data_IF_865637576942
#
_entry.id   IF_865637576942
#
_cell.length_a   1.000
_cell.length_b   1.000
_cell.length_c   1.000
_cell.angle_alpha   90.00
_cell.angle_beta   90.00
_cell.angle_gamma   90.00
#
_symmetry.space_group_name_H-M   'P 1'
#
loop_
_entity.id
_entity.type
_entity.pdbx_description
1 polymer ?
#
# COMPACT_ATOMS: atom_id res chain seq x y z
N UNK A 1 -5.67 45.76 -70.47
CA UNK A 1 -4.43 44.26 -69.78
C UNK A 1 -4.78 44.12 -68.87
N UNK A 2 -5.29 43.09 -68.24
CA UNK A 2 -5.42 42.97 -66.62
C UNK A 2 -4.61 41.41 -66.71
N UNK A 3 -3.63 41.94 -65.43
CA UNK A 3 -2.99 41.05 -64.99
C UNK A 3 -3.41 40.13 -63.83
N UNK A 4 -4.32 39.35 -63.64
CA UNK A 4 -4.20 38.48 -62.91
C UNK A 4 -3.17 37.49 -62.09
N UNK A 5 -2.98 38.16 -61.44
CA UNK A 5 -1.78 37.70 -60.03
C UNK A 5 -2.71 35.94 -59.55
N UNK A 6 -2.67 35.08 -59.94
CA UNK A 6 -2.76 33.64 -59.31
C UNK A 6 -1.93 33.66 -57.82
N UNK A 7 -2.56 33.74 -56.82
CA UNK A 7 -1.92 33.82 -55.62
C UNK A 7 -2.76 32.21 -55.44
N UNK A 8 -1.31 31.64 -55.72
CA UNK A 8 -1.21 30.15 -55.39
C UNK A 8 -0.90 30.31 -53.51
N UNK A 9 -2.51 29.99 -53.21
CA UNK A 9 -1.91 29.57 -51.85
C UNK A 9 -1.38 27.92 -51.51
N UNK A 10 -0.06 28.48 -51.15
CA UNK A 10 1.00 27.19 -50.29
C UNK A 10 -0.12 26.71 -49.26
N UNK A 11 -1.01 25.79 -48.87
CA UNK A 11 -1.06 24.94 -47.58
C UNK A 11 0.31 24.61 -47.13
N UNK A 12 0.34 24.93 -45.67
CA UNK A 12 1.46 24.71 -45.30
C UNK A 12 0.51 23.59 -44.87
N UNK A 13 1.25 22.07 -45.56
CA UNK A 13 1.08 20.97 -44.60
C UNK A 13 1.37 21.22 -43.39
N UNK A 14 0.61 21.25 -42.08
CA UNK A 14 0.34 20.70 -40.98
C UNK A 14 1.49 19.71 -40.66
N UNK A 15 2.24 19.26 -40.22
CA UNK A 15 2.74 18.15 -40.26
C UNK A 15 1.63 17.75 -38.68
N UNK A 16 0.78 17.11 -38.98
CA UNK A 16 -0.11 16.75 -37.78
C UNK A 16 0.55 16.48 -36.65
N UNK A 17 0.65 17.29 -35.56
CA UNK A 17 0.70 16.92 -34.49
C UNK A 17 -0.31 15.77 -34.11
N UNK A 18 -0.08 14.51 -33.88
CA UNK A 18 -1.54 13.86 -33.80
C UNK A 18 -2.31 14.16 -32.08
N UNK A 19 -3.26 15.20 -32.39
CA UNK A 19 -3.80 15.19 -31.14
C UNK A 19 -4.72 14.38 -30.08
N UNK A 20 -4.56 14.25 -29.12
CA UNK A 20 -4.88 13.24 -28.35
C UNK A 20 -6.59 12.78 -28.39
N UNK A 21 -7.36 13.58 -28.55
CA UNK A 21 -8.38 13.28 -29.60
C UNK A 21 -8.88 12.34 -30.72
N UNK A 22 -7.83 12.41 -31.33
CA UNK A 22 -7.69 10.83 -32.30
C UNK A 22 -7.32 9.94 -32.11
N UNK A 23 -6.75 9.60 -30.65
CA UNK A 23 -6.47 8.33 -30.08
C UNK A 23 -7.57 8.22 -29.35
N UNK A 24 -8.52 9.04 -28.53
CA UNK A 24 -9.55 8.98 -28.03
C UNK A 24 -10.93 8.46 -28.79
N UNK A 25 -10.30 8.67 -30.13
CA UNK A 25 -11.95 8.48 -31.07
C UNK A 25 -12.31 6.54 -30.84
N UNK A 26 -10.72 5.99 -30.90
CA UNK A 26 -11.04 4.34 -30.86
C UNK A 26 -11.21 4.29 -28.91
N UNK A 27 -9.65 4.63 -28.35
CA UNK A 27 -9.29 4.52 -26.53
C UNK A 27 -10.03 4.93 -25.57
N UNK A 28 -11.31 5.47 -26.15
CA UNK A 28 -12.38 6.05 -25.08
C UNK A 28 -13.27 4.97 -25.04
N UNK A 29 -13.78 3.93 -26.14
CA UNK A 29 -14.87 3.30 -26.38
C UNK A 29 -14.11 1.62 -26.14
N UNK A 30 -14.93 1.03 -25.42
CA UNK A 30 -14.67 -0.08 -24.96
C UNK A 30 -14.78 -1.31 -26.11
N UNK A 31 -15.88 -0.79 -26.87
CA UNK A 31 -15.80 -1.77 -28.10
C UNK A 31 -15.47 -1.76 -29.42
N UNK A 32 -14.66 -0.66 -29.00
CA UNK A 32 -13.88 -0.42 -30.28
C UNK A 32 -11.53 -0.94 -30.30
N UNK A 33 -12.00 -0.84 -28.54
CA UNK A 33 -10.71 -1.43 -27.92
C UNK A 33 -10.39 -3.10 -27.82
N UNK A 34 -9.34 -3.54 -28.34
CA UNK A 34 -8.71 -4.63 -28.10
C UNK A 34 -8.62 -5.14 -26.53
N UNK A 35 -8.77 -6.09 -26.41
CA UNK A 35 -8.69 -6.74 -24.64
C UNK A 35 -7.12 -7.44 -24.70
N UNK A 36 -6.38 -6.93 -23.71
CA UNK A 36 -5.24 -7.75 -23.50
C UNK A 36 -5.24 -8.31 -22.47
N UNK A 37 -4.39 -10.06 -22.96
CA UNK A 37 -4.47 -10.80 -22.00
C UNK A 37 -3.01 -10.41 -21.08
N UNK A 38 -2.64 -9.68 -19.73
CA UNK A 38 -1.88 -9.19 -18.82
C UNK A 38 -1.67 -10.58 -17.62
N UNK A 39 -0.38 -11.24 -17.85
CA UNK A 39 -0.02 -11.97 -16.67
C UNK A 39 0.79 -11.05 -15.63
N UNK A 40 0.33 -11.04 -14.35
CA UNK A 40 1.13 -10.48 -13.25
C UNK A 40 2.39 -11.63 -12.86
N UNK A 41 3.56 -10.82 -13.46
CA UNK A 41 4.92 -11.92 -13.08
C UNK A 41 4.92 -12.09 -11.87
N UNK A 42 4.34 -11.60 -10.84
CA UNK A 42 5.21 -11.65 -9.07
C UNK A 42 3.99 -12.60 -8.81
N UNK A 43 2.68 -12.41 -9.08
CA UNK A 43 1.63 -13.22 -8.61
C UNK A 43 1.08 -14.37 -9.50
N UNK A 44 1.41 -14.38 -10.51
CA UNK A 44 1.04 -15.25 -11.96
C UNK A 44 -0.26 -15.28 -11.69
N UNK A 45 -1.02 -14.24 -11.50
CA UNK A 45 -2.30 -13.97 -11.74
C UNK A 45 -2.80 -13.70 -13.36
N UNK A 46 -3.48 -14.08 -14.12
CA UNK A 46 -3.86 -13.73 -15.22
C UNK A 46 -5.40 -12.79 -15.31
N UNK A 47 -4.67 -11.58 -16.19
CA UNK A 47 -5.88 -10.54 -16.28
C UNK A 47 -5.98 -10.50 -17.62
N UNK A 48 -7.53 -9.98 -17.92
CA UNK A 48 -8.25 -9.29 -19.32
C UNK A 48 -8.06 -8.05 -19.24
N UNK A 49 -7.26 -7.24 -19.31
CA UNK A 49 -7.02 -5.40 -19.47
C UNK A 49 -7.92 -5.21 -21.01
N UNK A 50 -8.38 -4.43 -20.72
CA UNK A 50 -8.97 -3.47 -21.55
C UNK A 50 -8.19 -2.33 -22.10
N UNK A 51 -7.66 -2.15 -22.79
CA UNK A 51 -6.84 -1.00 -23.11
C UNK A 51 -7.67 0.54 -22.97
N UNK A 52 -8.94 0.78 -23.15
CA UNK A 52 -9.66 1.84 -22.45
C UNK A 52 -8.78 2.75 -21.82
N UNK A 53 -8.62 4.14 -22.43
CA UNK A 53 -8.47 5.05 -21.23
C UNK A 53 -9.58 6.17 -21.08
N UNK A 54 -9.40 6.21 -19.52
CA UNK A 54 -10.77 7.19 -19.05
C UNK A 54 -10.25 8.74 -19.41
N UNK A 55 -10.18 9.48 -20.42
CA UNK A 55 -10.39 11.01 -20.11
C UNK A 55 -10.11 11.87 -18.95
N UNK A 56 -11.16 11.67 -17.96
CA UNK A 56 -11.28 12.12 -16.99
C UNK A 56 -10.38 11.93 -16.02
N UNK A 57 -9.74 10.52 -16.45
CA UNK A 57 -8.76 10.10 -15.40
C UNK A 57 -7.22 10.41 -15.61
N UNK A 58 -7.08 10.64 -17.11
CA UNK A 58 -6.09 10.64 -18.11
C UNK A 58 -5.81 12.46 -17.73
N UNK A 59 -6.88 13.00 -17.85
CA UNK A 59 -6.39 14.45 -17.65
C UNK A 59 -6.32 14.92 -16.16
N UNK A 60 -6.59 14.55 -15.05
CA UNK A 60 -6.22 14.29 -13.46
C UNK A 60 -4.65 13.75 -12.89
N UNK A 61 -4.44 12.57 -13.84
CA UNK A 61 -2.78 12.52 -13.82
C UNK A 61 -1.98 13.38 -13.74
N UNK A 62 -1.16 13.06 -13.60
CA UNK A 62 0.90 14.15 -13.47
C UNK A 62 0.78 14.46 -15.05
N UNK A 63 0.57 13.41 -15.88
CA UNK A 63 1.36 13.85 -17.29
C UNK A 63 0.10 14.61 -18.09
N UNK A 64 -1.35 13.90 -17.89
CA UNK A 64 -2.53 14.56 -18.62
C UNK A 64 -2.88 15.78 -17.90
N UNK A 65 -2.43 16.72 -16.79
CA UNK A 65 -2.41 17.68 -16.20
C UNK A 65 -1.27 18.84 -16.35
N UNK A 66 -0.32 17.95 -17.21
CA UNK A 66 0.64 18.70 -17.50
C UNK A 66 0.74 19.34 -19.29
N UNK A 67 -0.51 18.88 -19.80
CA UNK A 67 -0.76 18.58 -21.73
C UNK A 67 0.29 17.54 -22.34
N UNK A 68 0.71 16.65 -21.69
CA UNK A 68 1.12 15.29 -22.41
C UNK A 68 0.04 15.03 -23.64
N UNK A 69 0.49 14.35 -24.76
CA UNK A 69 0.35 13.80 -25.95
C UNK A 69 0.80 12.50 -25.94
N UNK A 70 -0.24 11.53 -26.11
CA UNK A 70 -0.14 10.05 -26.20
C UNK A 70 0.99 9.47 -27.07
N UNK A 71 1.35 10.27 -28.07
CA UNK A 71 2.70 10.26 -28.69
C UNK A 71 3.78 10.85 -27.98
N UNK A 72 3.77 11.35 -26.70
CA UNK A 72 5.25 12.02 -26.00
C UNK A 72 5.67 10.47 -25.56
N UNK A 73 4.55 9.21 -24.98
CA UNK A 73 5.12 8.00 -24.35
C UNK A 73 4.96 7.08 -25.83
N UNK A 74 4.04 7.27 -26.40
CA UNK A 74 3.91 5.85 -27.33
C UNK A 74 4.54 6.88 -28.83
N UNK A 75 6.06 7.31 -28.29
CA UNK A 75 6.49 7.84 -29.71
C UNK A 75 6.33 6.75 -30.95
N UNK A 76 6.10 5.49 -30.78
CA UNK A 76 6.38 4.21 -32.35
C UNK A 76 5.39 4.49 -32.61
N UNK A 77 4.00 5.38 -32.51
CA UNK A 77 2.86 5.68 -33.22
C UNK A 77 2.96 6.97 -33.42
N UNK A 78 4.20 8.25 -33.43
CA UNK A 78 4.27 9.42 -34.17
C UNK A 78 4.03 9.58 -35.55
N UNK A 79 4.65 8.54 -36.87
CA UNK A 79 4.20 7.97 -38.04
C UNK A 79 3.25 7.29 -38.34
N UNK A 80 1.46 7.18 -37.61
CA UNK A 80 0.29 6.44 -37.70
C UNK A 80 -0.62 7.13 -37.93
N UNK A 81 -1.42 6.44 -38.90
CA UNK A 81 -2.25 7.40 -38.93
C UNK A 81 -3.46 6.64 -38.66
N UNK A 82 -3.62 6.51 -37.06
CA UNK A 82 -4.78 6.08 -36.11
C UNK A 82 -4.88 4.75 -36.31
N UNK A 83 -4.66 3.63 -37.41
CA UNK A 83 -4.83 2.31 -37.30
C UNK A 83 -3.16 1.59 -36.72
N UNK A 84 -2.85 0.98 -35.89
CA UNK A 84 -1.44 1.02 -35.08
C UNK A 84 -1.47 -1.27 -34.57
N UNK A 85 -0.52 -1.78 -34.68
CA UNK A 85 -0.38 -2.94 -34.56
C UNK A 85 -0.36 -2.77 -32.81
N UNK A 86 -1.33 -3.60 -32.55
CA UNK A 86 -1.77 -3.92 -30.75
C UNK A 86 -0.28 -4.06 -29.85
N UNK A 87 0.62 -4.43 -30.46
CA UNK A 87 2.14 -4.53 -29.64
C UNK A 87 3.04 -3.72 -29.90
N UNK A 88 2.88 -2.26 -28.88
CA UNK A 88 3.69 -1.03 -29.02
C UNK A 88 4.43 -1.32 -28.20
N UNK A 89 5.88 -0.74 -28.43
CA UNK A 89 6.97 -0.87 -27.60
C UNK A 89 6.48 -0.53 -26.28
N UNK A 90 7.55 -1.00 -24.96
CA UNK A 90 7.43 -0.43 -24.09
C UNK A 90 7.80 1.01 -23.75
N UNK A 91 7.14 1.46 -23.23
CA UNK A 91 7.11 3.54 -23.19
C UNK A 91 8.50 3.63 -21.87
N UNK A 92 9.52 4.37 -22.65
CA UNK A 92 10.67 4.41 -21.83
C UNK A 92 10.23 6.05 -21.18
N UNK A 93 10.33 5.80 -19.44
CA UNK A 93 10.36 6.68 -19.06
C UNK A 93 11.74 7.59 -18.48
N UNK A 94 12.78 7.33 -19.21
CA UNK A 94 14.04 7.28 -18.78
C UNK A 94 14.76 8.62 -19.37
N UNK A 95 14.76 7.88 -20.90
CA UNK A 95 15.67 8.55 -21.82
C UNK A 95 15.60 10.38 -21.83
N UNK A 96 14.49 10.37 -21.85
CA UNK A 96 13.87 11.71 -22.02
C UNK A 96 13.46 12.43 -20.97
N UNK A 97 12.90 12.51 -20.25
CA UNK A 97 12.28 13.18 -19.00
C UNK A 97 12.43 12.41 -17.76
N UNK A 98 13.00 11.41 -17.24
CA UNK A 98 12.90 11.03 -15.75
C UNK A 98 14.19 10.15 -15.53
N UNK A 99 14.85 10.71 -16.21
CA UNK A 99 16.86 10.64 -16.01
C UNK A 99 17.28 10.11 -14.29
N UNK A 100 17.18 11.41 -13.76
CA UNK A 100 17.15 11.68 -12.45
C UNK A 100 16.37 10.57 -11.25
N UNK A 101 15.76 10.11 -11.34
CA UNK A 101 14.16 9.41 -11.06
C UNK A 101 14.97 7.92 -11.12
N UNK A 102 15.48 7.48 -12.46
CA UNK A 102 15.98 6.52 -12.87
C UNK A 102 17.57 6.32 -12.51
N UNK A 103 18.19 6.81 -12.22
CA UNK A 103 19.54 6.83 -11.95
C UNK A 103 19.96 6.39 -10.22
N UNK A 104 18.98 7.09 -9.77
CA UNK A 104 18.54 7.04 -7.98
C UNK A 104 17.93 5.13 -7.98
N UNK A 105 17.27 4.87 -8.90
CA UNK A 105 16.26 3.70 -8.48
C UNK A 105 17.31 2.31 -8.91
N UNK A 106 18.53 2.88 -9.34
CA UNK A 106 19.68 1.95 -10.39
C UNK A 106 20.91 1.75 -9.01
N UNK A 107 20.76 2.62 -7.98
CA UNK A 107 21.58 2.67 -7.09
C UNK A 107 20.79 1.64 -5.49
N UNK A 108 19.84 1.27 -6.35
CA UNK A 108 18.90 1.23 -4.92
C UNK A 108 19.02 -0.74 -5.27
N UNK A 109 18.65 -1.31 -3.92
CA UNK A 109 18.77 -3.17 -3.42
C UNK A 109 18.03 -3.81 -4.60
N UNK A 110 16.57 -3.30 -5.48
CA UNK A 110 15.90 -3.92 -6.78
C UNK A 110 16.16 -3.35 -8.01
N UNK A 111 17.10 -2.90 -8.26
CA UNK A 111 17.60 -2.77 -9.16
C UNK A 111 19.39 -3.82 -9.56
N UNK A 112 19.97 -3.59 -8.24
CA UNK A 112 21.07 -4.72 -8.39
C UNK A 112 20.84 -6.13 -8.07
N UNK A 113 19.10 -6.50 -7.41
CA UNK A 113 18.83 -7.67 -7.52
C UNK A 113 18.12 -8.02 -8.98
N UNK A 114 17.73 -6.79 -9.76
CA UNK A 114 17.59 -7.24 -11.42
C UNK A 114 18.54 -7.66 -12.10
N UNK A 115 20.10 -7.29 -11.93
CA UNK A 115 21.21 -7.20 -12.57
C UNK A 115 21.94 -8.39 -12.05
N UNK A 116 21.86 -8.76 -11.06
CA UNK A 116 22.90 -10.02 -10.63
C UNK A 116 22.13 -10.86 -10.64
N UNK A 117 20.56 -11.16 -10.70
CA UNK A 117 19.52 -12.24 -10.12
C UNK A 117 18.83 -12.77 -11.44
N UNK A 118 18.67 -12.03 -12.40
CA UNK A 118 17.86 -11.95 -13.49
C UNK A 118 16.51 -12.40 -13.06
N UNK A 119 16.28 -11.63 -11.67
CA UNK A 119 14.53 -11.83 -11.21
C UNK A 119 14.18 -10.84 -11.83
N UNK A 120 12.41 -10.74 -11.96
CA UNK A 120 11.83 -9.92 -12.35
C UNK A 120 11.11 -9.21 -11.04
N UNK A 121 11.72 -7.82 -11.04
CA UNK A 121 11.08 -6.88 -10.24
C UNK A 121 10.63 -5.65 -10.82
N UNK A 122 9.96 -4.87 -9.46
CA UNK A 122 9.39 -3.29 -9.58
C UNK A 122 9.89 -2.99 -10.33
N UNK A 123 9.20 -2.60 -11.98
CA UNK A 123 9.53 -1.33 -13.06
C UNK A 123 9.16 -0.20 -12.49
N UNK A 124 9.61 0.94 -12.99
CA UNK A 124 8.64 2.13 -12.76
C UNK A 124 7.13 2.19 -12.87
N UNK A 125 6.62 1.23 -13.45
CA UNK A 125 4.90 0.98 -13.82
C UNK A 125 4.37 -0.08 -12.98
N UNK A 126 5.40 -0.46 -12.22
CA UNK A 126 4.62 -1.19 -10.97
C UNK A 126 4.24 -0.36 -9.86
N UNK A 127 5.29 0.72 -9.71
CA UNK A 127 5.11 1.44 -8.20
C UNK A 127 3.95 2.81 -9.00
N UNK A 128 4.22 3.31 -10.11
CA UNK A 128 4.00 4.64 -10.75
C UNK A 128 3.06 3.63 -11.98
N UNK A 129 1.65 3.45 -11.68
CA UNK A 129 0.65 3.26 -12.23
C UNK A 129 0.50 4.26 -13.96
N UNK A 130 0.50 3.52 -15.03
CA UNK A 130 0.69 4.26 -16.26
C UNK A 130 -0.55 5.17 -16.59
N UNK A 131 -1.53 5.36 -17.18
CA UNK A 131 -2.15 6.32 -17.77
C UNK A 131 -3.71 6.24 -16.90
N UNK A 132 -3.70 5.25 -16.13
CA UNK A 132 -4.98 5.21 -15.37
C UNK A 132 -5.75 5.47 -14.16
N UNK A 133 -4.35 6.51 -12.84
CA UNK A 133 -4.58 6.64 -12.17
C UNK A 133 -4.27 8.11 -11.72
N UNK A 134 -5.29 8.63 -11.10
CA UNK A 134 -4.83 10.30 -10.31
C UNK A 134 -3.32 9.85 -9.17
N UNK A 135 -3.28 8.47 -9.05
CA UNK A 135 -1.86 7.49 -8.33
C UNK A 135 -0.84 8.11 -8.91
N UNK A 136 -1.02 8.54 -10.21
CA UNK A 136 0.67 8.57 -10.88
C UNK A 136 1.15 10.13 -10.45
N UNK A 137 0.27 10.71 -9.47
CA UNK A 137 1.51 11.75 -9.04
C UNK A 137 2.13 11.51 -7.60
N UNK A 138 3.47 11.02 -7.58
CA UNK A 138 4.04 10.91 -6.41
C UNK A 138 4.22 12.11 -5.49
N UNK A 139 3.58 12.78 -5.26
CA UNK A 139 3.71 13.85 -4.70
C UNK A 139 3.01 13.25 -3.43
N UNK A 140 3.98 13.62 -2.26
CA UNK A 140 4.00 13.27 -1.21
C UNK A 140 2.30 13.45 -0.11
N UNK A 141 1.53 14.78 -0.60
CA UNK A 141 0.57 14.91 -0.35
C UNK A 141 -0.69 14.23 -0.81
N UNK A 142 -0.56 12.85 -2.19
CA UNK A 142 -1.40 12.65 -2.88
C UNK A 142 -1.55 10.82 -1.82
N UNK A 143 -3.02 11.16 -1.03
CA UNK A 143 -3.09 10.36 -0.31
C UNK A 143 -3.50 8.76 -0.65
N UNK A 144 -3.59 9.14 -1.44
CA UNK A 144 -4.50 7.83 -2.71
C UNK A 144 -3.27 6.86 -2.82
N UNK A 145 -2.16 7.92 -3.79
CA UNK A 145 -0.67 6.94 -3.80
C UNK A 145 0.10 6.45 -2.31
N UNK A 146 -0.08 7.60 -1.65
CA UNK A 146 0.55 6.76 -0.01
C UNK A 146 -0.25 5.56 0.40
N UNK A 147 -1.49 5.39 -0.02
CA UNK A 147 -2.14 3.93 0.40
C UNK A 147 -1.65 2.97 -0.15
N UNK A 148 -2.23 3.14 -1.91
CA UNK A 148 -1.22 2.32 -2.37
C UNK A 148 -0.41 1.82 -2.76
N UNK A 149 1.05 1.88 -2.10
CA UNK A 149 2.15 2.26 -2.33
C UNK A 149 2.44 0.77 -1.37
N UNK A 150 1.73 0.85 0.15
CA UNK A 150 1.57 -0.03 1.12
C UNK A 150 1.54 -1.72 0.27
N UNK A 151 0.23 -1.16 -0.81
CA UNK A 151 -0.19 -2.40 -0.99
C UNK A 151 0.68 -3.21 -1.98
N UNK A 152 1.03 -2.17 -3.00
CA UNK A 152 2.35 -2.46 -4.20
C UNK A 152 3.53 -3.33 -3.38
N UNK A 153 4.21 -2.51 -2.78
CA UNK A 153 5.24 -2.92 -0.88
C UNK A 153 4.56 -4.19 -0.99
N UNK A 154 3.63 -4.29 -0.60
CA UNK A 154 3.04 -5.83 0.15
C UNK A 154 2.47 -7.14 -0.89
N UNK A 155 2.91 -6.99 -2.28
CA UNK A 155 2.55 -8.03 -2.76
C UNK A 155 3.14 -8.81 -3.23
N UNK A 156 4.75 -8.10 -2.95
CA UNK A 156 6.20 -8.87 -2.74
C UNK A 156 6.85 -9.02 -1.70
N UNK A 157 6.29 -8.28 -0.68
CA UNK A 157 6.83 -8.33 0.71
C UNK A 157 6.26 -8.26 1.91
N UNK A 158 5.16 -9.57 1.47
CA UNK A 158 3.93 -9.92 2.30
C UNK A 158 4.91 -10.24 3.30
N UNK A 159 5.75 -10.87 4.37
CA UNK A 159 6.28 -11.08 5.33
C UNK A 159 6.36 -9.43 6.09
N UNK A 160 6.65 -8.86 5.64
CA UNK A 160 7.33 -7.18 6.05
C UNK A 160 5.67 -6.28 6.19
N UNK A 161 5.12 -6.42 5.25
CA UNK A 161 3.51 -5.99 5.12
C UNK A 161 2.83 -6.63 6.29
N UNK A 162 2.91 -7.67 6.63
CA UNK A 162 1.76 -8.15 7.70
C UNK A 162 2.55 -7.77 9.10
N UNK A 163 3.19 -7.72 8.92
CA UNK A 163 4.36 -7.05 9.97
C UNK A 163 4.18 -5.34 10.39
N UNK A 164 4.04 -5.05 9.63
CA UNK A 164 3.64 -3.44 9.43
C UNK A 164 2.49 -3.21 10.24
N UNK A 165 1.18 -4.15 9.28
CA UNK A 165 0.26 -4.11 9.71
C UNK A 165 -0.36 -4.18 11.27
N UNK A 166 0.36 -5.21 11.83
CA UNK A 166 0.52 -5.25 13.50
C UNK A 166 1.21 -4.20 14.06
N UNK A 167 1.85 -3.11 13.32
CA UNK A 167 2.18 -1.92 14.23
C UNK A 167 1.60 -0.78 14.34
N UNK A 168 1.62 0.21 15.16
CA UNK A 168 0.73 1.50 15.12
C UNK A 168 0.15 2.26 14.14
N UNK A 169 1.34 2.20 13.03
CA UNK A 169 1.66 2.74 11.39
C UNK A 169 0.69 2.21 10.63
N UNK A 170 0.90 0.91 11.04
CA UNK A 170 -0.07 -0.23 9.90
C UNK A 170 -1.34 -0.09 10.34
N UNK A 171 -1.82 -0.37 11.40
CA UNK A 171 -3.08 -0.44 11.98
C UNK A 171 -3.69 1.16 11.73
N UNK A 172 -3.20 1.87 11.83
CA UNK A 172 -3.77 3.49 11.55
C UNK A 172 -4.35 3.79 10.12
N UNK A 173 -2.99 2.98 9.15
CA UNK A 173 -3.46 2.99 7.80
C UNK A 173 -4.40 2.04 7.25
N UNK A 174 -4.48 0.54 8.04
CA UNK A 174 -5.95 -0.16 7.63
C UNK A 174 -6.55 0.47 8.37
N UNK A 175 -7.07 1.29 9.07
CA UNK A 175 -8.39 2.27 9.02
C UNK A 175 -8.39 3.37 7.95
N UNK A 176 -7.87 3.37 6.96
CA UNK A 176 -7.97 4.42 5.87
C UNK A 176 -6.98 5.68 6.05
N UNK A 177 -6.48 5.73 7.20
CA UNK A 177 -5.67 6.92 7.28
C UNK A 177 -4.30 6.82 6.98
N UNK A 178 -3.78 8.12 5.93
CA UNK A 178 -2.51 7.99 5.40
C UNK A 178 -2.45 8.89 5.24
N UNK A 179 -2.78 9.50 6.23
CA UNK A 179 -2.24 11.27 6.48
C UNK A 179 -0.64 11.29 6.44
N UNK A 180 0.21 12.40 5.92
CA UNK A 180 1.21 12.76 6.50
C UNK A 180 2.64 12.38 7.82
N UNK A 181 1.67 12.62 8.69
CA UNK A 181 1.91 12.35 10.14
C UNK A 181 1.64 11.06 10.40
N UNK A 182 1.58 9.73 9.21
CA UNK A 182 1.53 8.30 9.79
C UNK A 182 2.72 8.02 8.65
N UNK A 183 3.67 7.19 9.23
CA UNK A 183 4.49 6.56 8.22
C UNK A 183 4.34 5.23 7.56
N UNK A 184 4.57 5.19 6.68
CA UNK A 184 4.09 4.17 5.47
C UNK A 184 5.53 3.52 5.11
N UNK A 185 5.97 2.65 3.75
CA UNK A 185 6.79 1.83 3.88
C UNK A 185 7.87 3.13 3.60
N UNK A 186 7.90 3.83 2.59
CA UNK A 186 8.68 4.70 1.96
C UNK A 186 9.19 5.75 2.80
N UNK A 187 8.24 6.23 3.59
CA UNK A 187 8.69 7.13 4.30
C UNK A 187 9.84 6.79 5.73
N UNK A 188 10.08 5.26 5.64
CA UNK A 188 10.82 4.84 6.19
C UNK A 188 12.22 4.23 5.42
N UNK A 189 11.87 3.51 3.90
CA UNK A 189 12.72 2.88 3.35
C UNK A 189 13.07 3.53 2.37
N UNK A 190 12.62 5.07 1.78
CA UNK A 190 12.78 5.67 0.71
C UNK A 190 11.86 5.39 -0.23
N UNK A 191 12.41 5.84 -1.40
CA UNK A 191 11.49 5.44 -3.16
C UNK A 191 12.23 4.99 -3.58
N UNK A 192 12.79 5.51 -4.24
CA UNK A 192 13.95 5.25 -5.32
C UNK A 192 15.37 4.38 -4.81
N UNK A 193 15.82 4.92 -4.16
CA UNK A 193 17.59 3.92 -3.64
C UNK A 193 16.77 3.61 -2.23
N UNK A 194 15.96 2.19 -2.72
CA UNK A 194 15.94 1.60 -1.28
C UNK A 194 17.09 0.67 -1.50
N UNK A 195 17.62 0.60 -0.28
CA UNK A 195 18.74 -0.26 0.16
C UNK A 195 18.45 -1.14 1.60
N UNK A 196 19.32 -2.40 1.82
CA UNK A 196 18.85 -2.88 2.92
C UNK A 196 19.34 -2.46 4.52
N UNK A 197 18.52 -2.55 5.26
CA UNK A 197 18.92 -1.77 6.65
C UNK A 197 20.22 -2.11 7.24
N UNK A 198 20.97 -3.24 6.52
CA UNK A 198 22.06 -3.00 7.24
C UNK A 198 23.15 -2.11 6.51
N UNK A 199 22.81 -1.74 5.55
CA UNK A 199 23.79 -0.78 4.57
C UNK A 199 24.10 0.59 5.29
N UNK A 200 24.77 1.20 5.41
CA UNK A 200 25.50 2.37 5.98
C UNK A 200 24.60 3.11 5.09
N UNK A 201 24.05 3.59 4.06
CA UNK A 201 23.70 4.50 3.60
C UNK A 201 22.70 4.49 3.37
N UNK A 202 22.05 3.12 3.74
CA UNK A 202 20.14 3.03 4.14
C UNK A 202 19.55 4.16 4.95
N UNK A 203 18.55 4.67 4.40
CA UNK A 203 17.54 5.68 5.37
C UNK A 203 17.59 4.87 6.66
N UNK A 204 17.33 3.46 7.08
CA UNK A 204 17.51 2.54 8.24
C UNK A 204 18.29 2.23 8.87
N UNK A 205 19.74 2.55 7.95
CA UNK A 205 21.13 2.10 8.41
C UNK A 205 21.32 2.40 9.70
N UNK A 206 22.58 1.83 10.49
CA UNK A 206 22.83 2.34 11.76
C UNK A 206 23.05 3.75 12.03
N UNK A 207 23.76 4.48 11.36
CA UNK A 207 23.77 5.88 11.22
C UNK A 207 22.55 6.65 11.27
N UNK A 208 22.09 6.34 9.93
CA UNK A 208 20.46 6.97 9.56
C UNK A 208 19.01 6.73 10.28
N UNK A 209 19.04 5.83 11.23
CA UNK A 209 17.83 6.01 11.44
C UNK A 209 17.20 6.38 12.64
N UNK A 210 18.27 7.57 13.22
CA UNK A 210 17.50 8.05 13.96
C UNK A 210 17.15 9.28 13.54
N UNK A 211 17.66 10.29 12.44
CA UNK A 211 17.13 11.20 11.42
C UNK A 211 15.94 11.00 11.23
N UNK A 212 16.08 9.38 10.15
CA UNK A 212 14.50 8.87 9.33
C UNK A 212 13.06 8.65 10.54
N UNK A 213 13.50 8.18 11.68
CA UNK A 213 12.40 8.37 12.87
C UNK A 213 12.72 9.63 13.50
N UNK A 214 13.66 10.39 13.44
CA UNK A 214 13.15 12.05 14.06
C UNK A 214 12.17 12.85 13.07
N UNK A 215 12.54 12.80 11.97
CA UNK A 215 11.58 13.35 11.42
C UNK A 215 10.29 13.83 11.75
N UNK A 216 9.23 12.59 12.35
CA UNK A 216 7.79 12.71 13.12
C UNK A 216 8.29 12.10 14.30
N UNK A 217 9.41 11.82 14.90
CA UNK A 217 9.22 11.74 16.29
C UNK A 217 10.66 12.62 17.01
N UNK A 218 10.07 13.59 17.31
CA UNK A 218 11.06 14.55 18.12
C UNK A 218 11.54 13.63 18.86
N UNK A 219 13.03 14.11 19.19
CA UNK A 219 14.06 13.34 20.37
C UNK A 219 14.14 11.48 19.70
N UNK A 220 13.51 11.20 18.76
CA UNK A 220 14.43 9.68 18.61
C UNK A 220 15.61 9.64 18.68
N UNK A 221 15.95 8.27 20.02
CA UNK A 221 17.11 8.26 20.37
C UNK A 221 17.56 6.98 20.05
N UNK A 222 18.87 5.93 20.54
CA UNK A 222 19.19 5.39 20.16
C UNK A 222 18.40 3.67 20.82
N UNK A 223 17.67 4.10 21.78
CA UNK A 223 16.46 3.23 22.53
C UNK A 223 15.21 3.56 21.62
N UNK A 224 14.93 4.40 20.91
CA UNK A 224 13.78 4.46 20.21
C UNK A 224 14.05 3.49 18.95
N UNK A 225 15.00 4.11 18.37
CA UNK A 225 15.63 3.23 16.71
C UNK A 225 15.73 1.67 17.18
N UNK A 226 15.49 0.75 17.99
CA UNK A 226 15.93 -0.22 18.24
C UNK A 226 14.21 -0.76 18.54
N UNK A 227 13.36 0.06 18.81
CA UNK A 227 11.65 -0.83 18.56
C UNK A 227 11.89 -0.91 16.75
N UNK A 228 12.12 -1.84 16.63
CA UNK A 228 11.80 -2.05 14.86
C UNK A 228 10.46 -2.25 14.52
N UNK A 229 9.85 -1.20 13.40
CA UNK A 229 8.67 -1.33 13.00
C UNK A 229 8.13 -3.22 12.66
N UNK A 230 8.92 -3.38 12.31
CA UNK A 230 8.93 -5.25 11.88
C UNK A 230 9.31 -6.05 13.11
N UNK A 231 8.33 -6.17 13.85
CA UNK A 231 9.14 -7.26 14.93
C UNK A 231 8.60 -8.30 14.48
N UNK A 232 9.42 -9.15 14.59
CA UNK A 232 9.72 -10.29 13.37
C UNK A 232 8.12 -11.20 13.44
N UNK A 233 7.65 -11.35 12.65
CA UNK A 233 6.21 -11.90 12.25
C UNK A 233 6.68 -13.47 12.87
N UNK A 234 6.70 -13.71 14.75
CA UNK A 234 6.37 -14.99 14.62
C UNK A 234 4.56 -15.16 14.50
N UNK A 235 4.23 -16.21 13.66
CA UNK A 235 2.99 -16.18 13.62
C UNK A 235 2.44 -17.23 14.69
N UNK A 236 2.35 -16.10 16.51
CA UNK A 236 2.17 -16.14 17.17
C UNK A 236 0.87 -15.94 17.18
N UNK A 237 -0.43 -16.48 17.11
CA UNK A 237 -1.75 -15.95 17.37
C UNK A 237 -1.57 -14.62 18.98
N UNK A 238 -2.18 -13.61 18.93
CA UNK A 238 -2.10 -13.26 20.03
C UNK A 238 -2.47 -13.91 21.26
N UNK A 239 -3.56 -15.06 21.41
CA UNK A 239 -3.22 -16.00 22.70
C UNK A 239 -2.06 -16.64 22.69
N UNK A 240 -1.42 -17.44 21.90
CA UNK A 240 -0.02 -18.00 21.85
C UNK A 240 1.43 -16.77 22.65
N UNK A 241 1.24 -15.82 22.36
CA UNK A 241 1.98 -14.91 22.76
C UNK A 241 1.66 -14.69 23.89
N UNK A 242 0.28 -14.78 24.26
CA UNK A 242 0.02 -14.08 26.10
C UNK A 242 0.41 -15.59 27.15
N UNK A 243 0.09 -16.85 26.63
CA UNK A 243 0.16 -17.96 26.69
C UNK A 243 1.95 -18.07 26.80
N UNK A 244 2.42 -17.83 26.54
CA UNK A 244 4.08 -17.63 26.29
C UNK A 244 4.91 -16.89 27.34
N UNK A 245 3.84 -15.61 27.20
CA UNK A 245 4.20 -14.59 28.48
C UNK A 245 4.28 -14.81 29.76
N UNK A 246 3.06 -15.64 30.07
CA UNK A 246 2.46 -16.46 31.24
C UNK A 246 3.34 -17.28 31.97
N UNK A 247 3.94 -18.64 30.59
CA UNK A 247 4.44 -19.17 30.74
C UNK A 247 6.24 -19.29 31.56
N UNK A 248 6.41 -17.83 30.70
CA UNK A 248 7.43 -17.67 31.01
C UNK A 248 7.42 -16.37 32.56
N UNK A 249 6.43 -16.00 32.93
CA UNK A 249 6.43 -15.02 34.42
C UNK A 249 6.35 -16.18 35.14
N UNK A 250 5.79 -17.64 34.69
CA UNK A 250 5.99 -18.82 36.22
C UNK A 250 6.64 -19.30 36.02
N UNK A 251 8.12 -18.97 35.14
CA UNK A 251 9.74 -19.50 35.16
C UNK A 251 10.29 -18.79 35.92
N UNK A 252 10.33 -17.60 35.71
CA UNK A 252 11.14 -16.16 36.03
C UNK A 252 9.85 -15.34 36.34
N UNK A 253 9.67 -14.77 37.79
CA UNK A 253 9.00 -13.75 37.99
C UNK A 253 9.73 -12.54 38.04
N UNK A 254 10.96 -12.38 37.91
CA UNK A 254 11.91 -10.94 37.45
C UNK A 254 11.78 -10.45 36.04
N UNK A 255 11.92 -11.31 35.60
CA UNK A 255 11.55 -10.94 34.15
C UNK A 255 10.15 -10.25 33.67
N UNK A 256 9.31 -9.68 34.56
CA UNK A 256 8.39 -8.85 34.35
C UNK A 256 8.81 -7.55 33.95
N UNK A 257 9.61 -7.00 34.55
CA UNK A 257 10.35 -5.80 34.35
C UNK A 257 10.43 -5.82 33.03
N UNK A 258 11.15 -7.47 32.10
CA UNK A 258 11.25 -7.33 30.85
C UNK A 258 10.02 -7.23 29.83
N UNK A 259 8.55 -7.89 30.32
CA UNK A 259 7.27 -7.84 29.79
C UNK A 259 7.18 -6.59 29.34
N UNK A 260 6.55 -6.06 30.61
CA UNK A 260 6.01 -4.62 30.94
C UNK A 260 6.97 -2.95 29.93
N UNK A 261 7.52 -3.55 29.88
CA UNK A 261 8.76 -2.55 28.68
C UNK A 261 8.26 -2.53 26.85
N UNK A 262 7.63 -3.67 26.60
CA UNK A 262 7.22 -3.86 25.53
C UNK A 262 5.28 -3.21 25.29
N UNK A 263 5.62 -2.48 25.03
CA UNK A 263 3.82 -2.21 24.62
C UNK A 263 3.34 -3.13 24.16
N UNK A 264 3.61 -3.92 23.35
CA UNK A 264 2.32 -5.49 22.86
C UNK A 264 2.46 -6.43 23.72
N UNK A 265 3.36 -6.53 24.76
CA UNK A 265 2.90 -7.46 25.83
C UNK A 265 1.82 -6.71 27.01
N UNK A 266 1.97 -5.08 27.19
CA UNK A 266 1.12 -4.41 27.85
C UNK A 266 -0.53 -4.62 27.39
N UNK A 267 -0.30 -4.42 26.33
CA UNK A 267 -1.97 -4.22 25.58
C UNK A 267 -2.51 -5.76 25.98
N UNK A 268 -1.74 -7.16 25.60
CA UNK A 268 -2.13 -8.49 25.72
C UNK A 268 -2.39 -8.75 27.10
N UNK A 269 -1.68 -8.23 28.16
CA UNK A 269 -2.13 -8.18 29.33
C UNK A 269 -3.39 -7.69 29.92
N UNK A 270 -3.25 -6.25 29.61
CA UNK A 270 -4.42 -5.85 29.41
C UNK A 270 -5.90 -6.03 29.13
N UNK A 271 -5.82 -6.76 27.65
CA UNK A 271 -6.65 -7.18 26.80
C UNK A 271 -6.82 -8.51 27.99
N UNK A 272 -6.28 -9.44 28.59
CA UNK A 272 -6.37 -10.53 28.95
C UNK A 272 -7.08 -10.54 30.19
N UNK A 273 -6.61 -9.07 30.98
CA UNK A 273 -7.32 -8.62 32.22
C UNK A 273 -9.01 -8.00 31.92
N UNK A 274 -9.00 -7.80 30.61
CA UNK A 274 -10.57 -7.24 30.35
C UNK A 274 -11.10 -8.59 30.28
N UNK A 275 -10.49 -9.52 29.53
CA UNK A 275 -11.53 -10.48 29.23
C UNK A 275 -11.75 -11.66 30.40
N UNK A 276 -10.88 -11.56 31.24
CA UNK A 276 -11.07 -11.96 32.67
C UNK A 276 -11.88 -11.12 33.33
N UNK A 277 -12.35 -10.10 33.71
CA UNK A 277 -13.38 -9.17 34.08
C UNK A 277 -14.82 -9.42 33.14
N UNK A 278 -14.67 -9.46 31.94
CA UNK A 278 -16.14 -10.12 31.18
C UNK A 278 -16.32 -11.04 32.04
N UNK A 279 -15.33 -12.24 32.03
CA UNK A 279 -15.66 -13.63 32.40
C UNK A 279 -16.54 -13.69 33.99
N UNK A 280 -15.59 -13.16 34.87
CA UNK A 280 -16.33 -12.98 36.68
C UNK A 280 -17.55 -12.34 35.78
N UNK A 281 -17.60 -10.72 35.72
CA UNK A 281 -19.12 -11.01 35.32
C UNK A 281 -19.96 -11.65 34.56
N UNK A 282 -19.82 -11.93 33.92
CA UNK A 282 -21.12 -12.98 33.04
C UNK A 282 -21.26 -14.42 34.19
N UNK A 283 -20.42 -14.41 34.84
CA UNK A 283 -20.56 -16.11 35.63
C UNK A 283 -21.12 -15.33 36.85
N UNK A 284 -21.04 -14.27 37.21
CA UNK A 284 -21.84 -13.45 38.45
C UNK A 284 -23.53 -12.94 37.94
N UNK A 285 -23.61 -12.76 36.81
CA UNK A 285 -24.88 -12.93 36.38
C UNK A 285 -25.35 -13.79 36.15
N UNK A 286 -25.22 -14.88 35.08
CA UNK A 286 -25.54 -16.27 35.35
C UNK A 286 -25.76 -17.14 36.39
N UNK A 287 -25.16 -16.84 37.69
CA UNK A 287 -25.30 -16.98 38.95
C UNK A 287 -26.51 -16.97 40.13
N UNK A 288 -26.70 -15.41 39.53
CA UNK A 288 -27.95 -14.33 39.84
C UNK A 288 -29.13 -15.01 39.34
N UNK A 289 -29.16 -15.06 37.92
CA UNK A 289 -29.84 -15.45 37.08
C UNK A 289 -30.83 -17.14 37.59
N UNK A 290 -30.09 -17.77 37.74
CA UNK A 290 -30.30 -18.99 38.16
C UNK A 290 -30.45 -19.14 39.16
N UNK A 291 -30.04 -18.59 40.32
CA UNK A 291 -30.70 -18.79 41.64
C UNK A 291 -32.18 -17.74 41.88
N UNK A 292 -32.10 -16.96 40.61
CA UNK A 292 -33.70 -15.72 41.00
C UNK A 292 -35.09 -16.77 40.16
N UNK A 293 -34.28 -17.72 38.89
CA UNK A 293 -35.44 -18.76 38.52
C UNK A 293 -35.31 -19.99 39.40
N UNK A 294 -34.10 -20.07 40.07
CA UNK A 294 -34.71 -21.37 41.31
C UNK A 294 -35.55 -21.20 42.51
N UNK A 295 -35.09 -19.96 42.88
CA UNK A 295 -36.13 -19.10 43.58
C UNK A 295 -37.45 -19.11 43.19
N UNK A 296 -37.99 -18.60 41.99
CA UNK A 296 -39.61 -19.09 41.06
C UNK A 296 -39.89 -20.11 41.42
N UNK A 297 -39.20 -21.23 41.05
CA UNK A 297 -39.79 -22.60 40.93
C UNK A 297 -40.20 -23.10 42.21
N UNK A 298 -39.17 -22.40 43.46
CA UNK A 298 -39.17 -22.99 44.79
C UNK A 298 -40.79 -22.51 45.70
N UNK A 299 -40.76 -21.21 44.84
CA UNK A 299 -42.27 -20.53 45.46
C UNK A 299 -43.40 -20.59 44.91
N UNK A 300 -43.60 -21.16 43.54
CA UNK A 300 -44.93 -21.47 43.09
C UNK A 300 -45.00 -22.94 43.60
N UNK A 301 -44.19 -23.70 44.13
CA UNK A 301 -44.10 -25.49 44.43
C UNK A 301 -44.78 -25.14 45.88
N UNK A 302 -44.50 -24.12 46.58
CA UNK A 302 -44.96 -23.71 47.95
C UNK A 302 -46.81 -23.17 48.32
N UNK A 303 -47.05 -22.51 46.63
CA UNK A 303 -48.47 -22.14 46.52
C UNK A 303 -49.53 -22.98 46.12
N UNK A 304 -48.69 -23.99 45.33
CA UNK A 304 -49.63 -25.42 44.66
C UNK A 304 -49.96 -26.05 45.76
N UNK A 305 -49.41 -26.37 46.72
CA UNK A 305 -49.23 -27.18 47.75
C UNK A 305 -50.81 -27.15 48.84
N UNK A 306 -50.91 -25.50 48.65
CA UNK A 306 -51.65 -25.04 49.59
C UNK A 306 -53.27 -25.42 49.47
N UNK A 307 -53.72 -25.94 47.70
CA UNK A 307 -55.11 -26.24 47.70
C UNK A 307 -56.09 -27.31 47.78
N UNK A 308 -54.99 -28.50 48.30
CA UNK A 308 -55.89 -30.17 49.06
C UNK A 308 -55.72 -30.02 50.18
N UNK A 309 -56.61 -29.31 51.05
CA UNK A 309 -56.95 -29.46 52.63
C UNK A 309 -58.28 -29.26 53.02
#
# INVERSE_FOLDING_TARGET
LSCLIFISSFSSNNLFAQENSDCMECHADPAEVASKVRVDHVTGEVEIVTMVVDEEEYHASAHGGEDFYCIDCHSDLEDSEGEHYPNLQPVDCVTFCHDDPAATFLEGSHASLMQEKGVQLPTCKYCHTGQKSKMNTPRADNLEHRGDTIEKCGGCHEKYYRSYRNNLHGQVTAMGYVGLDIATCVDCHGQHTILNSADPESTLGPEKAKETCGKCHPGAGNSFVKHVAHPGYKDVGYYKSALIALKNIRKDPGEIKGIVKSPQTLLTVLFLAYVGLLVVTFAQFGTHMLLSWLGSILDDRKEGGSDHG
#
